data_IF_799976513034
#
_entry.id   IF_799976513034
#
_cell.length_a   1.000
_cell.length_b   1.000
_cell.length_c   1.000
_cell.angle_alpha   90.00
_cell.angle_beta   90.00
_cell.angle_gamma   90.00
#
_symmetry.space_group_name_H-M   'P 1'
#
loop_
_entity.id
_entity.type
_entity.pdbx_description
1 polymer ?
#
# COMPACT_ATOMS: atom_id res chain seq x y z
N UNK A 1 -15.36 7.62 7.94
CA UNK A 1 -16.10 7.97 6.71
C UNK A 1 -16.20 8.96 6.16
N UNK A 2 -15.38 9.59 5.05
CA UNK A 2 -15.25 10.64 4.47
C UNK A 2 -15.44 10.67 3.11
N UNK A 3 -14.36 9.82 2.95
CA UNK A 3 -14.61 9.04 1.16
C UNK A 3 -15.74 9.29 0.23
N UNK A 4 -16.58 8.12 0.78
CA UNK A 4 -17.84 8.06 0.53
C UNK A 4 -18.55 9.11 0.07
N UNK A 5 -19.07 10.11 1.13
CA UNK A 5 -20.09 11.50 1.15
C UNK A 5 -19.42 12.36 0.27
N UNK A 6 -18.05 12.20 -0.16
CA UNK A 6 -17.78 13.32 -1.67
C UNK A 6 -17.64 12.42 -2.83
N UNK A 7 -18.37 11.42 -3.16
CA UNK A 7 -18.09 10.76 -4.62
C UNK A 7 -17.06 10.11 -5.07
N UNK A 8 -16.10 10.22 -3.70
CA UNK A 8 -14.39 9.34 -4.36
C UNK A 8 -14.63 7.79 -4.54
N UNK A 9 -15.25 7.17 -4.77
CA UNK A 9 -15.33 5.86 -4.91
C UNK A 9 -14.28 5.13 -5.64
N UNK A 10 -13.95 4.52 -5.98
CA UNK A 10 -12.32 3.98 -5.84
C UNK A 10 -11.34 4.30 -5.45
N UNK A 11 -10.97 4.67 -4.63
CA UNK A 11 -10.03 5.33 -3.87
C UNK A 11 -10.22 5.12 -2.23
N UNK A 12 -8.31 4.75 -2.00
CA UNK A 12 -8.04 3.96 -0.59
C UNK A 12 -7.27 4.85 0.12
N UNK A 13 -7.47 4.75 1.46
CA UNK A 13 -5.84 5.66 2.28
C UNK A 13 -4.74 4.43 2.14
N UNK A 14 -4.02 5.18 1.57
CA UNK A 14 -2.70 4.91 1.36
C UNK A 14 -1.26 5.47 2.52
N UNK A 15 -0.34 4.71 3.37
CA UNK A 15 0.65 5.65 4.31
C UNK A 15 1.95 5.52 3.17
N UNK A 16 2.61 6.59 2.97
CA UNK A 16 3.66 7.19 1.99
C UNK A 16 4.73 7.45 3.13
N UNK A 17 5.83 6.99 3.67
CA UNK A 17 6.43 7.39 4.23
C UNK A 17 5.60 7.76 5.65
N UNK A 18 5.34 8.75 5.97
CA UNK A 18 4.62 9.19 7.34
C UNK A 18 3.68 10.11 7.10
N UNK A 19 3.14 10.11 5.91
CA UNK A 19 2.23 10.95 5.16
C UNK A 19 1.00 9.60 4.85
N UNK A 20 -0.67 10.60 5.12
CA UNK A 20 -1.60 9.85 4.84
C UNK A 20 -1.82 10.01 3.92
N UNK A 21 -2.59 9.82 2.83
CA UNK A 21 -3.05 9.85 1.10
C UNK A 21 -3.93 9.06 1.09
N UNK A 22 -5.14 9.98 -0.20
CA UNK A 22 -6.01 8.85 -0.79
C UNK A 22 -5.42 8.41 -2.16
N UNK A 23 -5.03 7.38 -2.75
CA UNK A 23 -4.55 6.70 -4.04
C UNK A 23 -5.79 5.69 -4.30
N UNK A 24 -5.89 6.59 -6.06
CA UNK A 24 -6.35 5.51 -6.56
C UNK A 24 -6.30 4.22 -6.79
N UNK A 25 -7.64 3.24 -6.31
CA UNK A 25 -7.51 1.73 -5.98
C UNK A 25 -6.85 1.11 -8.20
N UNK A 26 -7.36 1.93 -8.48
CA UNK A 26 -6.26 1.07 -10.19
C UNK A 26 -5.13 1.27 -10.12
N UNK A 27 -4.79 2.63 -9.64
CA UNK A 27 -3.24 2.64 -9.77
C UNK A 27 -2.80 1.41 -8.74
N UNK A 28 -2.94 1.99 -7.28
CA UNK A 28 -2.58 0.87 -6.42
C UNK A 28 -2.50 -0.50 -6.39
N UNK A 29 -3.30 -1.03 -7.66
CA UNK A 29 -3.30 -2.69 -7.53
C UNK A 29 -2.50 -2.78 -8.93
N UNK A 30 -1.91 -1.91 -9.97
CA UNK A 30 -1.10 -2.69 -11.05
C UNK A 30 0.12 -2.85 -11.00
N UNK A 31 0.35 -3.34 -9.79
CA UNK A 31 1.86 -4.28 -9.36
C UNK A 31 2.15 -4.78 -8.08
N UNK A 32 1.66 -6.29 -8.05
CA UNK A 32 2.11 -6.55 -7.22
C UNK A 32 2.94 -6.57 -6.17
N UNK A 33 3.28 -6.14 -5.00
CA UNK A 33 4.00 -5.85 -3.45
C UNK A 33 4.85 -6.94 -3.20
N UNK A 34 5.69 -7.41 -3.47
CA UNK A 34 6.58 -8.34 -2.85
C UNK A 34 7.58 -8.00 -2.11
N UNK A 35 7.98 -8.76 -0.99
CA UNK A 35 9.15 -8.60 -0.56
C UNK A 35 10.54 -9.24 -1.16
N UNK A 36 11.37 -7.93 -1.19
CA UNK A 36 12.70 -8.27 -1.91
C UNK A 36 13.42 -9.53 -1.02
N UNK A 37 14.19 -9.82 -2.20
CA UNK A 37 14.74 -11.75 -1.56
C UNK A 37 15.89 -11.57 -0.86
N UNK A 38 16.51 -10.60 -0.53
CA UNK A 38 17.72 -10.08 0.41
C UNK A 38 16.75 -10.27 1.74
N UNK A 39 15.87 -9.20 1.91
CA UNK A 39 15.00 -9.11 3.24
C UNK A 39 14.71 -10.47 3.74
N UNK A 40 14.20 -11.68 2.64
CA UNK A 40 13.81 -12.78 2.94
C UNK A 40 15.54 -13.54 3.62
N UNK A 41 16.17 -13.92 3.04
CA UNK A 41 17.30 -14.18 3.33
C UNK A 41 18.31 -14.23 4.72
N UNK A 42 18.24 -12.67 5.16
CA UNK A 42 17.99 -11.98 6.48
C UNK A 42 17.45 -12.64 7.39
N UNK A 43 16.30 -12.84 7.02
CA UNK A 43 15.28 -13.10 8.06
C UNK A 43 15.48 -14.51 8.10
N UNK A 44 15.89 -15.32 7.60
CA UNK A 44 16.10 -16.53 7.34
C UNK A 44 17.44 -16.93 8.46
N UNK A 45 18.35 -15.81 8.60
CA UNK A 45 19.33 -15.70 9.33
C UNK A 45 19.41 -15.90 10.96
N UNK A 46 18.07 -15.50 11.51
CA UNK A 46 17.98 -15.61 12.91
C UNK A 46 16.66 -16.40 13.11
N UNK A 47 16.37 -17.66 12.44
CA UNK A 47 15.91 -18.66 12.92
C UNK A 47 16.54 -20.06 13.00
#
# INVERSE_FOLDING_TARGET
MEAAHRGDFGRMTALRGTSITMAPLADATTRLKTVPEDRMLEAESVF
#
